data_IF_887667207100
#
_entry.id   IF_887667207100
#
_cell.length_a   1.000
_cell.length_b   1.000
_cell.length_c   1.000
_cell.angle_alpha   90.00
_cell.angle_beta   90.00
_cell.angle_gamma   90.00
#
_symmetry.space_group_name_H-M   'P 1'
#
loop_
_entity.id
_entity.type
_entity.pdbx_description
1 polymer ?
#
# COMPACT_ATOMS: atom_id res chain seq x y z
N UNK A 1 19.04 -11.93 13.84
CA UNK A 1 17.02 -11.73 13.89
C UNK A 1 16.33 -13.01 12.93
N UNK A 2 15.62 -13.85 13.45
CA UNK A 2 15.38 -14.79 12.34
C UNK A 2 14.68 -14.24 11.17
N UNK A 3 14.25 -14.95 10.45
CA UNK A 3 13.44 -14.51 8.84
C UNK A 3 12.20 -13.52 9.48
N UNK A 4 11.35 -13.55 10.33
CA UNK A 4 10.10 -13.31 10.88
C UNK A 4 10.59 -12.20 11.51
N UNK A 5 11.26 -12.07 13.04
CA UNK A 5 11.62 -10.59 13.56
C UNK A 5 11.65 -9.79 12.70
N UNK A 6 12.07 -9.78 11.73
CA UNK A 6 12.19 -8.42 10.91
C UNK A 6 11.14 -7.67 10.34
N UNK A 7 10.24 -8.33 10.16
CA UNK A 7 8.44 -8.08 9.82
C UNK A 7 7.39 -8.18 10.86
N UNK A 8 7.84 -7.98 12.15
CA UNK A 8 7.31 -7.69 13.47
C UNK A 8 7.64 -6.49 14.00
N UNK A 9 9.35 -6.37 13.97
CA UNK A 9 9.23 -4.79 14.16
C UNK A 9 9.32 -3.85 13.54
N UNK A 10 8.72 -2.90 14.40
CA UNK A 10 8.40 -1.45 13.78
C UNK A 10 9.50 -0.62 13.15
N UNK A 11 9.68 -0.24 12.40
CA UNK A 11 10.51 1.21 11.51
C UNK A 11 10.36 2.30 11.52
N UNK A 12 10.72 3.54 11.10
CA UNK A 12 10.24 4.83 11.74
C UNK A 12 8.82 4.82 10.98
N UNK A 13 8.43 4.59 9.99
CA UNK A 13 7.21 4.90 9.37
C UNK A 13 6.07 4.31 9.80
N UNK A 14 6.43 3.12 10.07
CA UNK A 14 5.26 2.43 11.40
C UNK A 14 5.22 2.48 12.63
N UNK A 15 6.11 2.63 13.08
CA UNK A 15 6.06 2.99 14.38
C UNK A 15 4.62 4.04 15.22
N UNK A 16 4.16 3.81 15.73
CA UNK A 16 2.86 4.08 16.85
C UNK A 16 3.32 5.35 17.20
N UNK A 17 4.48 5.26 17.87
CA UNK A 17 4.56 5.92 19.24
C UNK A 17 3.85 5.99 20.66
N UNK A 18 3.31 7.32 20.73
CA UNK A 18 2.55 7.07 22.28
C UNK A 18 1.01 6.30 22.06
N UNK A 19 0.95 5.74 21.23
CA UNK A 19 -0.43 4.88 20.32
C UNK A 19 -0.52 3.68 20.58
N UNK A 20 0.47 3.18 20.76
CA UNK A 20 1.12 1.69 20.90
C UNK A 20 0.38 1.01 21.97
N UNK A 21 0.57 1.41 23.04
CA UNK A 21 -0.42 0.69 24.22
C UNK A 21 -2.04 0.61 23.47
N UNK A 22 -2.49 1.70 22.87
CA UNK A 22 -3.85 1.43 22.63
C UNK A 22 -4.24 0.37 21.20
N UNK A 23 -3.13 0.70 20.30
CA UNK A 23 -3.26 -0.39 19.61
C UNK A 23 -2.83 -2.20 20.06
N UNK A 24 -2.37 -1.69 21.12
CA UNK A 24 -1.66 -3.61 21.70
C UNK A 24 -3.21 -3.98 22.06
N UNK A 25 -4.12 -2.87 22.59
CA UNK A 25 -5.49 -3.24 23.34
C UNK A 25 -6.42 -3.53 22.36
N UNK A 26 -6.47 -3.46 20.40
CA UNK A 26 -7.51 -3.63 19.54
C UNK A 26 -7.34 -4.84 20.14
N UNK A 27 -8.97 -5.59 19.17
CA UNK A 27 -8.92 -7.19 18.75
C UNK A 27 -7.44 -7.39 18.06
N UNK A 28 -7.67 -9.18 17.83
CA UNK A 28 -6.40 -9.72 17.39
C UNK A 28 -7.00 -10.08 16.04
N UNK A 29 -8.19 -10.38 15.67
CA UNK A 29 -8.58 -10.39 14.78
C UNK A 29 -8.16 -9.51 12.99
N UNK A 30 -7.80 -10.23 12.11
CA UNK A 30 -7.08 -9.13 11.36
C UNK A 30 -8.43 -7.92 9.98
N UNK A 31 -9.90 -8.45 10.38
CA UNK A 31 -10.66 -7.98 10.13
C UNK A 31 -11.08 -6.68 10.60
N UNK A 32 -11.18 -7.04 11.94
CA UNK A 32 -11.88 -6.02 13.27
C UNK A 32 -10.48 -5.03 12.74
N UNK A 33 -8.97 -5.62 12.89
CA UNK A 33 -7.99 -4.47 12.83
C UNK A 33 -7.94 -3.44 11.18
N UNK A 34 -8.43 -4.34 10.09
CA UNK A 34 -8.77 -3.55 8.43
C UNK A 34 -9.86 -2.61 9.07
N UNK A 35 -11.14 -2.75 9.73
CA UNK A 35 -12.20 -2.01 9.99
C UNK A 35 -12.14 -1.12 11.06
N UNK A 36 -11.50 -1.02 12.03
CA UNK A 36 -10.29 0.13 13.07
C UNK A 36 -9.85 1.11 11.55
N UNK A 37 -9.11 0.60 10.56
CA UNK A 37 -8.40 1.42 9.77
C UNK A 37 -9.38 2.27 9.27
N UNK A 38 -10.44 1.20 8.55
CA UNK A 38 -11.22 2.11 7.16
C UNK A 38 -12.17 3.17 8.42
N UNK A 39 -12.45 2.80 9.60
CA UNK A 39 -13.19 3.97 10.39
C UNK A 39 -11.59 5.39 10.38
N UNK A 40 -10.97 5.32 10.08
CA UNK A 40 -9.69 6.37 10.60
C UNK A 40 -9.19 7.06 9.63
N UNK A 41 -9.25 6.18 8.23
CA UNK A 41 -8.75 6.79 7.19
C UNK A 41 -9.52 7.06 5.99
N UNK A 42 -9.60 8.24 4.87
CA UNK A 42 -10.61 8.14 3.75
C UNK A 42 -9.52 7.92 2.81
N UNK A 43 -9.88 7.51 1.44
CA UNK A 43 -8.76 7.48 0.68
C UNK A 43 -9.17 8.80 -0.42
N UNK A 44 -8.11 9.37 -0.99
CA UNK A 44 -8.60 10.71 -1.21
C UNK A 44 -9.00 10.60 -2.89
N UNK A 45 -9.00 9.08 -3.19
CA UNK A 45 -9.71 9.25 -4.68
C UNK A 45 -11.31 9.05 -4.75
N UNK A 46 -11.75 8.46 -3.41
CA UNK A 46 -13.20 8.20 -3.44
C UNK A 46 -14.01 8.98 -2.29
N UNK A 47 -13.37 10.92 -2.21
CA UNK A 47 -13.91 11.46 -1.54
C UNK A 47 -15.89 11.94 -1.95
N UNK A 48 -15.83 11.89 -3.31
CA UNK A 48 -17.02 12.22 -3.84
C UNK A 48 -18.26 11.13 -3.42
N UNK A 49 -17.98 9.87 -3.53
CA UNK A 49 -18.49 8.39 -3.03
C UNK A 49 -18.66 8.57 -1.53
N UNK A 50 -17.73 9.34 -0.83
CA UNK A 50 -18.73 9.82 0.58
C UNK A 50 -19.16 10.61 0.75
N UNK A 51 -19.83 11.58 -0.28
CA UNK A 51 -19.95 12.70 -0.43
C UNK A 51 -19.58 13.78 0.42
N UNK A 52 -18.26 13.85 0.04
CA UNK A 52 -17.14 14.97 0.57
C UNK A 52 -16.53 15.85 -0.79
N UNK A 53 -16.74 16.88 -0.45
CA UNK A 53 -15.79 18.00 -1.75
C UNK A 53 -14.19 17.69 -1.60
N UNK A 54 -13.97 17.48 -2.69
CA UNK A 54 -12.16 17.25 -2.99
C UNK A 54 -11.69 18.75 -2.72
N UNK A 55 -12.42 19.74 -2.89
CA UNK A 55 -11.77 21.35 -3.25
C UNK A 55 -11.74 21.58 -1.90
N UNK A 56 -12.42 20.98 -0.81
CA UNK A 56 -12.74 21.19 0.87
C UNK A 56 -11.47 20.76 1.50
N UNK A 57 -10.54 19.96 0.99
CA UNK A 57 -9.47 19.13 1.56
C UNK A 57 -8.30 20.08 1.74
N UNK A 58 -7.26 20.48 3.09
CA UNK A 58 -6.45 21.01 3.30
C UNK A 58 -4.96 20.08 2.43
N UNK A 59 -4.36 20.96 2.00
CA UNK A 59 -2.98 20.20 1.77
C UNK A 59 -1.90 19.35 2.33
N UNK A 60 -2.58 18.26 3.54
CA UNK A 60 -1.88 17.40 4.17
C UNK A 60 -2.62 16.32 3.77
N UNK A 61 -3.51 16.08 2.69
CA UNK A 61 -4.81 14.81 2.64
C UNK A 61 -3.41 14.39 1.62
N UNK A 62 -2.78 14.67 0.90
CA UNK A 62 -2.00 13.90 -0.18
C UNK A 62 -0.69 13.84 0.78
N UNK A 63 -0.03 14.21 1.48
CA UNK A 63 1.48 13.90 2.33
C UNK A 63 1.68 12.56 2.95
N UNK A 64 2.75 11.70 2.63
CA UNK A 64 2.86 10.92 3.42
C UNK A 64 3.62 11.12 4.89
N UNK A 65 3.29 10.91 5.23
CA UNK A 65 3.01 10.48 7.11
C UNK A 65 3.78 9.39 7.73
N UNK A 66 4.17 9.35 8.58
CA UNK A 66 5.18 8.32 9.49
C UNK A 66 3.54 7.90 10.34
N UNK A 67 3.35 6.16 10.47
CA UNK A 67 1.71 6.14 11.40
C UNK A 67 1.83 7.05 12.49
N UNK A 68 2.83 7.15 13.70
CA UNK A 68 2.42 8.55 14.47
C UNK A 68 2.66 9.71 14.28
N UNK A 69 2.62 9.96 13.10
CA UNK A 69 2.05 11.71 12.74
C UNK A 69 0.75 11.29 12.47
N UNK A 70 0.75 10.45 11.17
CA UNK A 70 -1.06 10.04 11.08
C UNK A 70 -2.13 10.10 11.97
N UNK A 71 -1.76 9.19 13.05
CA UNK A 71 -2.78 9.06 14.13
C UNK A 71 -2.98 10.44 15.07
N UNK A 72 -1.71 11.25 14.97
CA UNK A 72 -2.01 12.51 15.52
C UNK A 72 -2.72 13.24 14.54
N UNK A 73 -2.47 13.23 13.77
CA UNK A 73 -3.42 14.25 12.71
C UNK A 73 -4.94 13.55 12.84
N UNK A 74 -5.34 12.25 12.78
CA UNK A 74 -6.32 11.74 13.36
C UNK A 74 -7.32 12.81 14.51
N UNK A 75 -6.50 12.48 15.62
CA UNK A 75 -6.69 12.58 17.04
C UNK A 75 -6.87 14.45 16.83
N UNK A 76 -5.89 15.02 16.07
CA UNK A 76 -6.62 16.71 16.10
C UNK A 76 -7.96 16.83 15.59
N UNK A 77 -8.09 15.61 14.47
CA UNK A 77 -9.15 16.00 13.80
C UNK A 77 -10.45 15.99 14.47
N UNK A 78 -10.25 14.51 15.00
CA UNK A 78 -11.69 13.78 15.94
C UNK A 78 -10.93 13.25 16.98
N UNK A 79 -11.14 13.63 18.34
CA UNK A 79 -10.28 12.88 19.82
C UNK A 79 -10.99 11.70 20.09
N UNK A 80 -11.81 11.33 19.65
CA UNK A 80 -12.84 9.89 19.51
C UNK A 80 -11.59 8.94 19.61
N UNK A 81 -11.97 7.72 20.77
CA UNK A 81 -11.05 6.55 20.64
C UNK A 81 -10.46 6.02 19.56
N UNK A 82 -9.52 5.93 18.83
CA UNK A 82 -8.93 5.21 17.61
C UNK A 82 -10.02 4.09 17.38
N UNK A 83 -10.25 3.25 18.14
CA UNK A 83 -11.37 2.26 17.68
C UNK A 83 -12.30 1.97 17.76
N UNK A 84 -12.72 3.42 17.85
CA UNK A 84 -14.05 3.87 17.15
C UNK A 84 -14.47 4.77 15.77
N UNK A 85 -15.27 4.24 15.11
CA UNK A 85 -14.94 4.91 14.07
C UNK A 85 -15.78 6.58 13.70
N UNK A 86 -14.94 7.04 12.92
CA UNK A 86 -15.11 8.64 12.58
C UNK A 86 -16.34 8.96 11.29
N UNK A 87 -17.54 9.76 11.33
CA UNK A 87 -17.64 9.99 9.74
C UNK A 87 -17.24 10.17 9.16
N UNK A 88 -17.01 10.34 7.53
CA UNK A 88 -16.54 10.32 6.42
C UNK A 88 -15.38 11.85 7.06
N UNK A 89 -16.24 12.68 6.92
CA UNK A 89 -15.39 14.21 6.75
C UNK A 89 -14.60 14.57 8.10
N UNK A 90 -14.10 13.49 9.13
CA UNK A 90 -13.95 13.45 10.33
C UNK A 90 -12.39 12.36 9.99
N UNK A 91 -12.22 11.47 9.05
CA UNK A 91 -11.42 10.77 8.66
C UNK A 91 -10.56 11.44 8.12
N UNK A 92 -8.87 10.87 8.74
CA UNK A 92 -7.87 10.91 7.96
C UNK A 92 -7.76 11.03 6.25
N UNK A 93 -7.26 12.10 5.56
CA UNK A 93 -7.26 11.70 3.90
C UNK A 93 -5.67 11.19 4.05
N UNK A 94 -6.00 10.12 3.04
CA UNK A 94 -4.92 9.05 2.30
C UNK A 94 -4.22 8.89 0.69
N UNK A 95 -3.82 7.53 0.92
CA UNK A 95 -3.79 6.77 -0.14
C UNK A 95 -3.85 5.50 0.07
N UNK A 96 -3.38 4.72 -1.03
CA UNK A 96 -3.78 3.23 -0.66
C UNK A 96 -2.64 2.40 0.53
N UNK A 97 -1.36 3.60 0.01
CA UNK A 97 -0.30 3.08 1.38
C UNK A 97 -0.46 3.64 2.54
N UNK A 98 -0.87 4.38 2.93
CA UNK A 98 -1.90 4.83 4.32
C UNK A 98 -2.44 3.74 4.55
N UNK A 99 -3.12 3.14 4.26
CA UNK A 99 -4.22 1.81 4.55
C UNK A 99 -3.14 0.94 4.58
N UNK A 100 -2.25 0.55 3.86
CA UNK A 100 -1.32 -0.37 4.23
C UNK A 100 -0.24 -0.65 5.37
N UNK A 101 0.18 0.64 5.11
CA UNK A 101 1.00 0.83 6.11
C UNK A 101 0.27 0.74 7.71
N UNK A 102 -0.95 0.91 7.93
CA UNK A 102 -1.36 1.39 9.54
C UNK A 102 -2.02 0.01 9.57
N UNK A 103 -2.65 -1.04 8.64
CA UNK A 103 -2.55 -2.15 8.81
C UNK A 103 -1.40 -2.87 9.69
N UNK A 104 -0.24 -2.88 8.74
CA UNK A 104 1.03 -3.16 8.97
C UNK A 104 1.37 -2.85 10.01
N UNK A 105 1.66 -1.82 10.69
CA UNK A 105 1.78 -1.40 11.91
C UNK A 105 1.01 -1.84 12.90
N UNK A 106 -0.69 -1.99 12.43
CA UNK A 106 -1.26 -2.42 13.79
C UNK A 106 -0.78 -4.10 13.92
N UNK A 107 -0.91 -4.83 13.30
CA UNK A 107 -0.62 -6.23 12.79
C UNK A 107 1.12 -6.60 13.97
N UNK A 108 1.84 -5.18 13.54
CA UNK A 108 3.29 -5.49 14.32
C UNK A 108 2.83 -5.52 15.59
N UNK A 109 2.59 -4.14 16.10
CA UNK A 109 1.92 -4.05 17.50
C UNK A 109 1.43 -4.54 18.29
N UNK A 110 0.54 -6.04 17.31
CA UNK A 110 -0.05 -7.35 17.87
C UNK A 110 1.26 -8.45 17.76
N UNK A 111 2.76 -8.42 17.31
CA UNK A 111 3.52 -9.03 17.46
C UNK A 111 3.74 -9.74 15.89
N UNK A 112 2.17 -9.81 15.33
CA UNK A 112 2.24 -11.00 13.69
C UNK A 112 3.11 -10.10 13.00
N UNK A 113 4.16 -10.73 11.99
CA UNK A 113 4.68 -10.45 11.42
C UNK A 113 3.72 -9.88 9.98
N UNK A 114 4.26 -8.79 9.53
CA UNK A 114 3.69 -7.83 8.91
C UNK A 114 4.16 -7.11 7.42
N UNK A 115 4.26 -7.05 6.51
CA UNK A 115 5.01 -5.73 5.60
C UNK A 115 3.79 -5.37 4.74
N UNK A 116 4.01 -4.35 4.15
CA UNK A 116 4.04 -3.48 2.73
C UNK A 116 4.05 -4.24 1.46
N UNK A 117 2.89 -3.71 0.48
CA UNK A 117 3.53 -4.69 -0.56
C UNK A 117 2.80 -3.37 -1.47
N UNK A 118 3.82 -3.40 -2.88
CA UNK A 118 3.35 -2.41 -3.78
C UNK A 118 3.13 -3.14 -5.36
N UNK A 119 2.15 -3.21 -6.23
CA UNK A 119 2.06 -4.13 -6.94
C UNK A 119 0.53 -3.46 -8.07
N UNK A 120 -0.43 -4.57 -8.55
CA UNK A 120 -1.43 -4.49 -9.07
C UNK A 120 -2.74 -5.28 -8.59
N UNK A 121 -3.51 -4.55 -8.36
CA UNK A 121 -5.12 -4.76 -8.15
C UNK A 121 -5.71 -4.81 -9.21
N UNK A 122 -6.98 -6.10 -9.47
CA UNK A 122 -7.80 -6.32 -10.30
C UNK A 122 -8.83 -6.50 -10.23
N UNK A 123 -9.80 -5.26 -9.05
CA UNK A 123 -10.90 -5.28 -8.41
C UNK A 123 -11.22 -3.63 -8.37
N UNK A 124 -10.59 -2.93 -8.88
CA UNK A 124 -10.78 -1.35 -9.20
C UNK A 124 -11.32 -1.32 -10.65
N UNK A 125 -11.02 -1.99 -11.90
CA UNK A 125 -11.19 -1.53 -12.68
C UNK A 125 -10.76 -2.47 -13.87
N UNK A 126 -11.35 -2.34 -14.99
CA UNK A 126 -11.16 -3.92 -16.32
C UNK A 126 -9.53 -3.91 -16.46
N UNK A 127 -8.46 -3.08 -15.65
CA UNK A 127 -6.79 -3.89 -15.79
C UNK A 127 -6.58 -4.13 -14.39
N UNK A 128 -5.66 -3.56 -14.34
CA UNK A 128 -4.35 -4.20 -13.33
C UNK A 128 -4.20 -2.27 -12.73
N UNK A 129 -4.68 -2.10 -11.28
CA UNK A 129 -5.00 -0.83 -10.91
C UNK A 129 -3.30 -0.42 -9.76
N UNK A 130 -2.39 0.48 -9.84
CA UNK A 130 -1.28 0.76 -9.34
C UNK A 130 -2.11 0.33 -7.74
N UNK A 131 -1.59 -0.45 -6.99
CA UNK A 131 -2.01 -0.61 -5.33
C UNK A 131 -1.13 -1.20 -4.72
N UNK A 132 -1.67 -0.79 -3.25
CA UNK A 132 -0.63 -1.40 -1.71
C UNK A 132 -1.71 -1.62 -0.86
N UNK A 133 -1.26 -2.89 -0.52
CA UNK A 133 -1.76 -3.46 0.13
C UNK A 133 -0.96 -3.92 1.68
N UNK A 134 -1.48 -4.65 2.80
CA UNK A 134 -0.69 -5.50 3.53
C UNK A 134 -0.55 -6.76 3.63
N UNK A 135 0.65 -7.57 3.50
CA UNK A 135 0.68 -9.05 3.57
C UNK A 135 1.56 -9.39 4.93
N UNK A 136 0.41 -10.34 5.46
CA UNK A 136 0.61 -10.65 6.77
C UNK A 136 0.79 -12.22 6.82
N UNK A 137 1.34 -12.71 8.50
CA UNK A 137 1.43 -14.25 8.27
C UNK A 137 0.33 -14.69 9.42
N UNK A 138 -0.13 -15.64 9.02
CA UNK A 138 -1.10 -16.18 9.48
C UNK A 138 -0.33 -16.78 10.77
N UNK A 139 -0.74 -16.57 12.01
CA UNK A 139 -0.40 -17.33 13.15
C UNK A 139 -1.02 -18.76 13.31
N UNK A 140 -1.59 -19.45 12.77
CA UNK A 140 -1.78 -20.59 12.59
C UNK A 140 -1.84 -21.60 11.43
N UNK A 141 -1.68 -21.18 10.28
CA UNK A 141 -1.17 -21.96 9.30
C UNK A 141 0.54 -21.54 8.89
N UNK A 142 1.24 -20.61 9.53
CA UNK A 142 2.36 -19.71 8.76
C UNK A 142 2.50 -19.27 7.80
N UNK A 143 1.41 -19.48 6.72
CA UNK A 143 1.17 -18.83 5.49
C UNK A 143 1.07 -17.16 5.46
N UNK A 144 1.52 -16.72 4.15
CA UNK A 144 0.99 -15.31 4.04
C UNK A 144 0.10 -15.24 3.54
N UNK A 145 -0.82 -13.93 3.83
CA UNK A 145 -2.24 -13.66 3.53
C UNK A 145 -1.91 -12.16 3.06
N UNK A 146 -3.10 -11.80 2.34
CA UNK A 146 -2.92 -10.20 1.96
C UNK A 146 -4.37 -9.78 2.23
N UNK A 147 -4.28 -8.80 2.67
CA UNK A 147 -5.15 -7.61 3.38
C UNK A 147 -5.18 -6.63 2.54
N UNK A 148 -6.24 -5.86 2.15
CA UNK A 148 -6.53 -4.43 2.23
C UNK A 148 -7.80 -3.92 2.39
N UNK A 149 -6.62 -3.08 3.56
CA UNK A 149 -7.57 -2.31 4.46
C UNK A 149 -8.07 -1.35 3.76
N UNK A 150 -7.93 -0.74 2.89
CA UNK A 150 -8.85 0.46 1.82
C UNK A 150 -9.77 -0.30 1.70
N UNK A 151 -10.60 -1.50 1.69
CA UNK A 151 -11.79 -1.95 1.36
C UNK A 151 -12.78 -2.07 2.41
N UNK A 152 -13.74 -1.18 2.57
CA UNK A 152 -14.63 -1.03 3.50
C UNK A 152 -15.90 -1.33 2.91
N UNK A 153 -17.25 -1.06 3.41
CA UNK A 153 -18.50 -1.72 3.12
C UNK A 153 -18.68 -1.33 1.99
N UNK A 154 -18.37 0.25 1.38
CA UNK A 154 -19.28 1.16 0.10
C UNK A 154 -18.17 0.62 -0.99
N UNK A 155 -17.08 0.48 -0.58
CA UNK A 155 -16.20 -0.04 -1.78
C UNK A 155 -16.31 -1.46 -2.04
N UNK A 156 -16.69 -2.58 -1.18
CA UNK A 156 -17.14 -3.63 -1.32
C UNK A 156 -18.45 -3.15 -2.31
N UNK A 157 -19.52 -2.63 -2.02
CA UNK A 157 -20.78 -2.96 -2.79
C UNK A 157 -20.81 -2.29 -4.29
N UNK A 158 -19.69 -0.85 -4.26
CA UNK A 158 -19.47 0.17 -5.48
C UNK A 158 -18.86 -0.57 -6.56
N UNK A 159 -17.82 -1.34 -6.14
CA UNK A 159 -16.62 -2.80 -7.09
C UNK A 159 -16.89 -4.02 -6.56
N UNK A 160 -18.18 -4.35 -6.37
CA UNK A 160 -18.53 -5.59 -6.14
C UNK A 160 -17.53 -6.61 -5.72
N UNK A 161 -16.89 -6.22 -4.76
CA UNK A 161 -15.93 -6.75 -4.20
C UNK A 161 -16.51 -8.45 -3.50
N UNK A 162 -16.76 -9.27 -3.57
CA UNK A 162 -17.33 -10.75 -3.08
C UNK A 162 -16.29 -11.53 -2.31
N UNK A 163 -14.76 -10.76 -2.21
CA UNK A 163 -14.03 -12.03 -0.89
C UNK A 163 -13.88 -11.45 -0.13
N UNK A 164 -13.35 -11.79 1.02
CA UNK A 164 -12.76 -11.42 2.29
C UNK A 164 -11.38 -9.97 2.30
N UNK A 165 -11.52 -8.60 2.46
CA UNK A 165 -10.63 -7.87 1.94
C UNK A 165 -9.51 -8.33 3.06
N UNK A 166 -9.62 -8.97 4.63
CA UNK A 166 -8.70 -9.42 5.17
C UNK A 166 -7.65 -10.81 4.88
N UNK A 167 -8.48 -11.30 3.82
CA UNK A 167 -7.67 -12.40 3.39
C UNK A 167 -8.18 -12.69 1.99
N UNK A 168 -7.20 -12.38 0.94
CA UNK A 168 -7.84 -11.58 -0.38
C UNK A 168 -7.29 -13.11 -0.90
N UNK A 169 -8.23 -13.34 -2.03
CA UNK A 169 -7.03 -14.85 -2.79
C UNK A 169 -6.34 -13.70 -3.69
N UNK A 170 -5.28 -14.73 -4.01
CA UNK A 170 -3.37 -14.64 -4.52
C UNK A 170 -4.08 -14.07 -6.10
N UNK A 171 -4.80 -14.18 -6.67
CA UNK A 171 -5.30 -13.50 -8.12
C UNK A 171 -5.81 -12.09 -8.02
N UNK A 172 -6.00 -11.59 -6.94
CA UNK A 172 -7.13 -10.79 -7.52
C UNK A 172 -5.75 -9.49 -6.85
N UNK A 173 -4.44 -9.62 -6.90
CA UNK A 173 -3.21 -8.49 -6.52
C UNK A 173 -1.86 -9.55 -6.96
N UNK A 174 -1.67 -8.91 -8.08
CA UNK A 174 -0.27 -9.34 -8.40
C UNK A 174 0.78 -8.35 -7.73
N UNK A 175 1.75 -8.88 -7.51
CA UNK A 175 2.88 -8.31 -7.15
C UNK A 175 3.73 -7.32 -7.83
N UNK A 176 4.05 -6.54 -7.38
CA UNK A 176 5.16 -5.85 -8.79
C UNK A 176 6.03 -6.84 -9.85
N UNK A 177 6.93 -7.44 -8.79
CA UNK A 177 7.76 -7.98 -9.35
C UNK A 177 7.07 -9.20 -10.03
N UNK A 178 6.02 -9.82 -10.12
CA UNK A 178 5.20 -10.84 -10.63
C UNK A 178 4.42 -10.12 -11.64
N UNK A 179 4.23 -9.10 -11.98
CA UNK A 179 3.45 -8.32 -12.72
C UNK A 179 4.16 -7.95 -14.01
N UNK A 180 5.80 -7.78 -13.61
CA UNK A 180 6.83 -6.96 -14.15
C UNK A 180 7.09 -8.52 -15.20
N UNK A 181 7.71 -9.39 -14.67
CA UNK A 181 8.11 -10.87 -15.09
C UNK A 181 6.97 -11.02 -15.36
N UNK A 182 5.61 -11.26 -15.77
CA UNK A 182 4.76 -11.61 -16.64
C UNK A 182 4.24 -11.09 -18.00
N UNK A 183 4.54 -9.68 -17.88
CA UNK A 183 4.86 -8.52 -18.82
C UNK A 183 6.09 -9.42 -19.73
N UNK A 184 7.16 -9.52 -18.91
CA UNK A 184 8.21 -9.67 -19.71
C UNK A 184 8.58 -11.07 -20.58
N UNK A 185 7.28 -12.18 -20.28
CA UNK A 185 7.49 -13.30 -20.61
C UNK A 185 6.31 -13.40 -21.77
N UNK A 186 5.53 -12.32 -21.97
CA UNK A 186 4.34 -12.18 -23.22
C UNK A 186 3.01 -12.89 -22.77
N UNK A 187 3.10 -12.65 -21.48
CA UNK A 187 1.57 -13.70 -20.80
C UNK A 187 0.91 -12.38 -20.73
N UNK A 188 0.67 -11.32 -20.43
CA UNK A 188 0.36 -9.89 -20.08
C UNK A 188 0.32 -9.03 -20.98
N UNK A 189 -0.41 -8.00 -21.27
CA UNK A 189 0.15 -6.59 -22.16
C UNK A 189 0.25 -5.59 -21.14
N UNK A 190 1.65 -4.94 -21.47
CA UNK A 190 2.26 -4.14 -20.15
C UNK A 190 1.23 -2.57 -19.88
N UNK A 191 0.34 -2.85 -21.28
CA UNK A 191 -0.40 -1.43 -21.14
C UNK A 191 -1.42 -1.70 -20.38
N UNK A 192 -2.01 -3.03 -19.82
CA UNK A 192 -3.02 -3.41 -18.96
C UNK A 192 -2.87 -3.22 -17.50
N UNK A 193 -1.62 -2.79 -17.54
CA UNK A 193 -0.72 -2.58 -15.73
C UNK A 193 -0.73 -0.72 -15.60
N UNK A 194 -1.03 -0.32 -14.99
CA UNK A 194 -0.96 1.33 -14.41
C UNK A 194 -1.29 2.12 -13.23
N UNK A 195 -1.36 3.44 -13.10
CA UNK A 195 -2.55 4.39 -12.87
C UNK A 195 -3.18 5.52 -13.13
N UNK A 196 -4.42 5.76 -13.66
CA UNK A 196 -5.09 6.56 -14.49
C UNK A 196 -4.50 6.41 -15.82
N UNK A 197 -4.05 7.32 -16.70
CA UNK A 197 -3.44 7.25 -17.97
C UNK A 197 -1.91 6.98 -17.90
N UNK A 198 -1.44 6.54 -17.00
CA UNK A 198 0.03 6.11 -17.03
C UNK A 198 0.15 4.09 -16.88
N UNK A 199 0.77 4.10 -18.07
CA UNK A 199 0.35 2.39 -18.10
C UNK A 199 1.92 2.28 -18.49
N UNK A 200 2.30 1.08 -18.62
CA UNK A 200 3.09 0.25 -19.28
C UNK A 200 4.79 -0.33 -18.63
N UNK A 201 5.43 -0.61 -19.46
CA UNK A 201 6.44 -1.52 -19.01
C UNK A 201 7.44 -0.60 -17.91
N UNK A 202 7.61 1.01 -18.37
CA UNK A 202 8.01 1.78 -18.02
C UNK A 202 7.02 2.28 -15.68
N UNK A 203 5.53 1.99 -16.11
CA UNK A 203 5.33 2.11 -14.55
C UNK A 203 5.47 1.01 -14.27
N UNK A 204 5.19 -0.49 -14.95
CA UNK A 204 5.82 -1.56 -14.31
C UNK A 204 6.99 -1.40 -13.49
N UNK A 205 8.01 -0.78 -13.91
CA UNK A 205 9.50 -0.51 -13.74
C UNK A 205 8.81 0.53 -12.46
N UNK A 206 8.66 1.19 -11.96
CA UNK A 206 8.20 2.13 -11.00
C UNK A 206 7.63 1.42 -9.96
N UNK A 207 6.95 0.27 -10.10
CA UNK A 207 6.08 -0.54 -8.93
C UNK A 207 7.29 -1.51 -8.35
N UNK A 208 8.13 -2.12 -9.45
CA UNK A 208 9.53 -2.97 -9.17
C UNK A 208 10.50 -2.40 -8.28
N UNK A 209 10.68 -0.86 -8.34
CA UNK A 209 11.38 -0.49 -7.11
C UNK A 209 10.78 0.12 -6.42
N UNK A 210 9.68 0.65 -6.32
CA UNK A 210 8.58 0.85 -5.19
C UNK A 210 8.85 -0.57 -4.00
N UNK A 211 7.85 -1.48 -4.69
CA UNK A 211 8.02 -2.95 -3.85
C UNK A 211 9.45 -3.45 -2.92
N UNK A 212 10.44 -3.24 -4.31
CA UNK A 212 11.83 -3.15 -3.41
C UNK A 212 12.25 -2.50 -2.55
N UNK A 213 11.74 -1.09 -2.83
CA UNK A 213 12.29 -0.18 -1.45
C UNK A 213 11.42 -1.01 -0.06
N UNK A 214 10.25 -1.25 -0.69
CA UNK A 214 9.02 -0.94 0.78
C UNK A 214 9.68 -2.56 1.42
N UNK A 215 10.09 -3.56 0.63
CA UNK A 215 11.01 -4.66 1.17
C UNK A 215 11.85 -4.26 2.09
N UNK A 216 12.80 -3.33 1.59
CA UNK A 216 14.06 -3.30 2.36
C UNK A 216 13.57 -1.76 3.40
N UNK A 217 12.61 -1.78 3.75
CA UNK A 217 12.92 -1.12 4.93
C UNK A 217 12.47 0.85 5.14
N UNK A 218 11.58 1.11 2.99
CA UNK A 218 12.06 1.90 2.63
C UNK A 218 10.76 2.24 1.90
N UNK A 219 9.65 2.41 3.10
CA UNK A 219 8.28 2.92 2.44
C UNK A 219 7.85 3.90 2.15
N UNK A 220 8.75 5.07 1.35
CA UNK A 220 8.86 6.02 0.96
C UNK A 220 10.22 5.79 0.21
N UNK A 221 9.94 6.55 -1.25
CA UNK A 221 11.11 6.90 -1.88
C UNK A 221 10.89 8.06 -2.81
N UNK A 222 12.17 8.34 -3.49
CA UNK A 222 11.91 9.02 -4.78
C UNK A 222 10.97 8.58 -6.13
N UNK A 223 11.29 7.29 -5.88
CA UNK A 223 10.14 7.12 -7.26
C UNK A 223 8.88 6.78 -6.90
N UNK A 224 8.67 7.91 -5.53
CA UNK A 224 6.71 7.49 -5.51
C UNK A 224 6.70 9.39 -5.98
N UNK A 225 7.76 9.95 -6.90
CA UNK A 225 7.75 11.20 -7.47
C UNK A 225 7.38 10.73 -8.83
N UNK A 226 7.06 9.75 -9.48
CA UNK A 226 7.17 9.34 -10.70
C UNK A 226 6.02 10.40 -11.49
N UNK A 227 4.81 11.02 -10.84
CA UNK A 227 4.31 11.87 -12.12
C UNK A 227 4.82 13.48 -12.23
N UNK A 228 6.03 13.50 -12.03
CA UNK A 228 7.51 14.76 -12.08
C UNK A 228 8.25 13.76 -13.24
N UNK A 229 7.75 12.75 -13.85
CA UNK A 229 8.33 12.50 -14.61
C UNK A 229 7.99 12.88 -16.20
N UNK A 230 8.53 13.51 -17.00
CA UNK A 230 8.23 13.85 -18.58
C UNK A 230 7.70 12.80 -19.09
N UNK A 231 6.78 12.99 -20.13
CA UNK A 231 5.61 11.83 -20.42
C UNK A 231 6.86 11.21 -21.68
N UNK A 232 7.84 12.02 -22.06
CA UNK A 232 9.04 11.91 -22.89
C UNK A 232 9.81 10.74 -22.40
N UNK A 233 10.22 10.85 -21.14
CA UNK A 233 11.19 10.14 -21.03
C UNK A 233 10.81 8.78 -19.53
N UNK A 234 9.31 8.39 -20.03
CA UNK A 234 8.67 7.15 -19.37
C UNK A 234 8.71 6.11 -20.83
N UNK A 235 10.72 5.78 -20.86
CA UNK A 235 10.56 4.63 -20.78
C UNK A 235 11.83 3.45 -20.24
N UNK A 236 11.99 2.79 -20.70
CA UNK A 236 12.69 1.57 -20.47
C UNK A 236 13.44 0.95 -21.25
N UNK A 237 15.08 1.68 -20.88
CA UNK A 237 15.82 1.41 -21.87
C UNK A 237 16.39 -0.03 -22.13
N UNK A 238 16.83 -0.93 -22.94
CA UNK A 238 17.15 -1.81 -23.31
C UNK A 238 17.94 -2.74 -22.22
N UNK A 239 19.23 -2.17 -22.31
CA UNK A 239 20.32 -2.44 -21.50
C UNK A 239 20.04 -2.87 -19.85
N UNK A 240 18.42 -2.32 -19.38
CA UNK A 240 18.12 -2.02 -17.87
C UNK A 240 17.12 -3.80 -17.81
N UNK A 241 16.92 -4.48 -18.62
CA UNK A 241 15.74 -5.24 -18.70
C UNK A 241 16.07 -5.76 -17.67
N UNK A 242 17.48 -6.66 -17.89
CA UNK A 242 18.22 -7.63 -17.53
C UNK A 242 18.46 -7.45 -15.79
N UNK A 243 18.47 -5.94 -15.71
CA UNK A 243 18.77 -5.91 -14.49
C UNK A 243 17.46 -5.86 -13.30
N UNK A 244 16.04 -5.49 -14.02
CA UNK A 244 15.41 -5.28 -13.80
C UNK A 244 14.08 -6.60 -13.38
N UNK A 245 14.52 -7.65 -14.62
CA UNK A 245 14.62 -8.89 -14.16
C UNK A 245 14.86 -9.77 -13.15
N UNK A 246 15.78 -9.70 -12.90
CA UNK A 246 16.59 -9.93 -11.26
C UNK A 246 16.01 -9.34 -10.21
N UNK A 247 15.81 -8.11 -9.99
CA UNK A 247 15.05 -7.62 -9.08
C UNK A 247 14.00 -7.52 -8.64
N UNK A 248 13.15 -7.83 -10.04
CA UNK A 248 11.80 -8.40 -9.96
C UNK A 248 11.57 -9.90 -9.02
N UNK A 249 12.21 -10.83 -9.65
CA UNK A 249 12.74 -11.98 -9.20
C UNK A 249 12.87 -12.29 -7.78
N UNK A 250 13.75 -11.23 -7.08
CA UNK A 250 14.29 -10.98 -5.63
C UNK A 250 13.97 -9.67 -5.10
N UNK A 251 12.85 -9.36 -4.69
CA UNK A 251 12.76 -7.69 -4.41
C UNK A 251 13.13 -7.82 -2.82
N UNK A 252 13.36 -8.68 -2.07
CA UNK A 252 13.96 -8.67 -0.88
C UNK A 252 15.42 -8.39 -0.94
N UNK A 253 16.05 -8.56 -1.85
CA UNK A 253 17.36 -8.66 -2.16
C UNK A 253 17.81 -7.46 -1.62
N UNK A 254 19.58 -7.55 -1.05
CA UNK A 254 20.08 -5.90 -0.49
C UNK A 254 19.55 -4.97 -1.50
N UNK A 255 19.60 -3.78 -0.81
CA UNK A 255 18.97 -2.80 -1.37
C UNK A 255 19.51 -1.93 -1.93
N UNK A 256 18.65 -1.68 -3.35
CA UNK A 256 19.81 -1.19 -4.63
C UNK A 256 19.20 0.34 -4.67
N UNK A 257 19.80 1.18 -3.78
CA UNK A 257 19.21 2.74 -3.96
C UNK A 257 20.07 3.53 -5.19
N UNK A 258 18.65 2.91 -6.36
CA UNK A 258 18.71 3.79 -7.58
C UNK A 258 17.84 4.89 -7.74
N UNK A 259 18.66 6.47 -8.40
CA UNK A 259 17.85 7.35 -8.11
C UNK A 259 16.75 7.27 -9.41
N UNK A 260 15.52 7.58 -9.38
CA UNK A 260 14.87 7.90 -10.49
C UNK A 260 15.18 8.40 -11.60
N UNK A 261 15.11 8.54 -12.90
CA UNK A 261 15.77 8.41 -14.38
C UNK A 261 15.52 9.99 -14.52
N UNK A 262 14.15 10.21 -14.18
CA UNK A 262 13.73 12.10 -14.12
C UNK A 262 14.27 12.72 -13.11
N UNK A 263 15.08 12.58 -12.36
CA UNK A 263 16.06 13.10 -11.32
C UNK A 263 17.28 13.36 -11.58
N UNK A 264 17.81 12.51 -12.47
CA UNK A 264 19.33 12.18 -12.90
C UNK A 264 20.05 13.34 -13.26
#
# INVERSE_FOLDING_TARGET
>A
MTSLERWTAHMPMSDPGLHAKTIASFPDEVGHLAGIVQGLLLHSSWLSDYGLDASTLGPTARQTLSIAERLADIMKRDDRPLGQARPADRRSVGTCRDFALMLCAFLRGKGVPARVRCGFASYFSGGWEDHWICEYQDGETGRWRLADAQIDAMLRRKMHIEFDAADMPRNAFLMAGEAWLTCRRGEAEPASFGHENTTGLWFLKVNVLRDHHVLNDRVTSEWDRWREAPEAGRLVPHDELAWLDDLASRPHQPLVARKPDWLA
#
